data_IF_870191288244
#
_entry.id   IF_870191288244
#
_cell.length_a   1.000
_cell.length_b   1.000
_cell.length_c   1.000
_cell.angle_alpha   90.00
_cell.angle_beta   90.00
_cell.angle_gamma   90.00
#
_symmetry.space_group_name_H-M   'P 1'
#
loop_
_entity.id
_entity.type
_entity.pdbx_description
1 polymer ?
#
# COMPACT_ATOMS: atom_id res chain seq x y z
N UNK A 1 -10.31 12.20 -1.80
CA UNK A 1 -9.53 12.68 -0.22
C UNK A 1 -8.16 13.47 -0.12
N UNK A 2 -7.98 14.55 0.51
CA UNK A 2 -6.97 15.25 0.59
C UNK A 2 -6.09 14.56 1.87
N UNK A 3 -5.47 14.13 1.41
CA UNK A 3 -4.19 14.02 2.71
C UNK A 3 -3.58 15.11 3.55
N UNK A 4 -3.73 15.22 4.93
CA UNK A 4 -2.92 16.45 5.64
C UNK A 4 -1.91 15.70 6.60
N UNK A 5 -0.50 16.07 6.40
CA UNK A 5 0.01 14.84 6.64
C UNK A 5 1.57 16.19 6.48
N UNK A 6 2.28 16.20 7.64
CA UNK A 6 3.15 17.04 6.93
C UNK A 6 4.41 16.05 6.41
N UNK A 7 4.75 16.87 5.62
CA UNK A 7 6.03 16.20 4.91
C UNK A 7 7.50 16.31 5.14
N UNK A 8 7.40 17.81 6.35
CA UNK A 8 8.72 18.17 6.26
C UNK A 8 9.06 17.42 7.76
N UNK A 9 8.16 16.77 8.32
CA UNK A 9 8.56 15.66 9.67
C UNK A 9 9.02 14.39 9.18
N UNK A 10 9.80 13.61 9.92
CA UNK A 10 10.35 12.24 9.98
C UNK A 10 9.18 11.65 11.40
N UNK A 11 8.47 11.21 10.55
CA UNK A 11 7.61 9.84 11.71
C UNK A 11 8.06 8.82 11.47
N UNK A 12 8.76 8.49 12.52
CA UNK A 12 9.54 7.23 12.64
C UNK A 12 7.72 6.20 12.86
N UNK A 13 7.30 5.55 12.01
CA UNK A 13 6.45 4.64 12.46
C UNK A 13 7.15 3.03 11.63
N UNK A 14 6.95 1.57 12.65
CA UNK A 14 7.69 0.91 12.22
C UNK A 14 6.20 0.07 11.56
N UNK A 15 6.63 -0.09 9.75
CA UNK A 15 5.54 -1.20 9.31
C UNK A 15 6.57 -1.89 8.64
N UNK A 16 5.94 -3.15 9.03
CA UNK A 16 6.98 -4.38 8.94
C UNK A 16 6.59 -4.93 6.91
N UNK A 17 5.51 -4.33 6.28
CA UNK A 17 5.57 -4.43 4.70
C UNK A 17 6.60 -3.60 3.93
N UNK A 18 7.01 -2.44 4.71
CA UNK A 18 7.89 -1.17 4.19
C UNK A 18 9.19 -2.06 4.50
N UNK A 19 9.15 -2.52 5.88
CA UNK A 19 11.01 -3.07 6.14
C UNK A 19 11.42 -4.09 5.70
N UNK A 20 10.82 -5.20 5.49
CA UNK A 20 10.88 -6.10 4.87
C UNK A 20 11.23 -5.89 3.05
N UNK A 21 10.47 -4.95 2.86
CA UNK A 21 10.87 -4.79 0.87
C UNK A 21 12.33 -4.02 0.87
N UNK A 22 11.95 -3.40 2.30
CA UNK A 22 13.64 -2.08 2.46
C UNK A 22 14.96 -3.30 2.47
N UNK A 23 14.38 -4.52 3.23
CA UNK A 23 15.49 -5.10 3.67
C UNK A 23 16.13 -5.99 1.99
N UNK A 24 15.19 -6.24 1.28
CA UNK A 24 15.32 -6.99 0.03
C UNK A 24 15.58 -6.17 -0.81
N UNK A 25 15.56 -5.06 -0.71
CA UNK A 25 16.24 -4.01 -2.02
C UNK A 25 17.57 -3.79 -1.95
N UNK A 26 18.02 -3.77 -0.17
CA UNK A 26 19.70 -3.51 -0.07
C UNK A 26 20.33 -4.77 0.24
N UNK A 27 19.52 -5.98 0.16
CA UNK A 27 20.46 -7.46 0.01
C UNK A 27 20.73 -7.28 -1.81
N UNK A 28 19.44 -7.08 -2.54
CA UNK A 28 20.01 -7.46 -3.52
C UNK A 28 20.07 -6.48 -4.48
N UNK A 29 20.75 -5.06 -4.10
CA UNK A 29 21.42 -3.97 -4.56
C UNK A 29 20.17 -3.49 -5.67
N UNK A 30 19.25 -3.04 -4.95
CA UNK A 30 17.98 -2.39 -5.56
C UNK A 30 17.80 -1.09 -4.75
N UNK A 31 17.60 0.00 -5.36
CA UNK A 31 17.46 1.22 -4.95
C UNK A 31 16.15 1.58 -4.06
N UNK A 32 16.64 2.01 -2.72
CA UNK A 32 15.73 2.47 -2.04
C UNK A 32 15.80 4.06 -2.01
N UNK A 33 14.31 4.89 -1.46
CA UNK A 33 14.32 5.96 -2.08
C UNK A 33 13.97 6.60 -0.61
N UNK A 34 14.20 7.59 -0.38
CA UNK A 34 13.81 8.18 1.34
C UNK A 34 13.28 9.75 1.24
N UNK A 35 13.43 10.39 0.24
CA UNK A 35 12.58 11.44 -0.16
C UNK A 35 11.54 12.03 -0.85
N UNK A 36 10.47 11.64 -1.03
CA UNK A 36 9.29 11.88 -1.72
C UNK A 36 9.56 12.35 -3.37
N UNK A 37 9.02 11.12 -4.40
CA UNK A 37 9.51 11.45 -5.43
C UNK A 37 8.75 10.68 -6.61
N UNK A 38 8.51 11.04 -7.82
CA UNK A 38 8.07 10.66 -8.84
C UNK A 38 9.23 10.05 -9.83
N UNK A 39 9.83 8.77 -9.57
CA UNK A 39 10.54 8.83 -10.52
C UNK A 39 10.31 8.58 -11.67
N UNK A 40 11.37 8.22 -13.07
CA UNK A 40 10.82 8.16 -14.00
C UNK A 40 9.95 7.38 -14.48
N UNK A 41 8.87 7.30 -15.57
CA UNK A 41 7.74 6.02 -16.13
C UNK A 41 8.52 4.62 -16.18
N UNK A 42 9.51 4.55 -16.69
CA UNK A 42 10.22 3.07 -16.59
C UNK A 42 9.95 2.51 -15.35
N UNK A 43 10.14 3.22 -14.40
CA UNK A 43 10.19 2.95 -12.72
C UNK A 43 8.65 2.84 -12.19
N UNK A 44 8.15 3.48 -12.46
CA UNK A 44 6.65 3.28 -11.50
C UNK A 44 5.98 2.39 -12.55
N UNK A 45 6.40 2.21 -13.70
CA UNK A 45 5.57 1.34 -14.48
C UNK A 45 5.50 0.35 -14.19
N UNK A 46 6.70 -0.37 -13.71
CA UNK A 46 6.92 -1.44 -13.52
C UNK A 46 6.09 -2.29 -12.28
N UNK A 47 5.95 -0.71 -10.81
CA UNK A 47 5.14 -1.36 -10.16
C UNK A 47 3.74 -1.54 -10.40
N UNK A 48 3.50 -0.67 -11.19
CA UNK A 48 2.12 -0.65 -11.53
C UNK A 48 1.69 -1.64 -12.27
N UNK A 49 2.44 -2.34 -13.45
CA UNK A 49 2.13 -3.62 -14.06
C UNK A 49 2.24 -4.59 -13.41
N UNK A 50 2.97 -4.82 -12.21
CA UNK A 50 3.03 -5.75 -11.23
C UNK A 50 1.49 -5.80 -9.98
N UNK A 51 1.42 -4.54 -10.11
CA UNK A 51 -0.12 -4.82 -8.87
C UNK A 51 -1.27 -4.84 -10.02
N UNK A 52 -1.28 -5.05 -11.62
CA UNK A 52 -2.27 -5.02 -12.45
C UNK A 52 -2.22 -6.46 -12.17
N UNK A 53 -0.66 -7.25 -12.47
CA UNK A 53 -0.67 -8.72 -12.78
C UNK A 53 -1.46 -9.45 -11.42
N UNK A 54 -0.94 -8.71 -10.53
CA UNK A 54 -1.54 -9.91 -8.92
C UNK A 54 -3.13 -8.83 -8.30
N UNK A 55 -3.36 -8.33 -8.83
CA UNK A 55 -4.80 -7.52 -9.03
C UNK A 55 -5.81 -8.91 -10.28
N UNK A 56 -5.21 -9.14 -11.30
CA UNK A 56 -5.80 -10.40 -11.97
C UNK A 56 -5.59 -11.87 -11.07
N UNK A 57 -4.75 -12.27 -10.63
CA UNK A 57 -4.57 -12.87 -10.11
C UNK A 57 -5.35 -13.51 -8.97
N UNK A 58 -5.56 -12.30 -8.10
CA UNK A 58 -6.72 -11.96 -7.26
C UNK A 58 -8.05 -12.45 -8.02
N UNK A 59 -8.31 -11.66 -8.35
CA UNK A 59 -9.47 -11.91 -9.51
C UNK A 59 -10.07 -13.62 -10.24
N UNK A 60 -8.76 -14.24 -10.57
CA UNK A 60 -9.03 -15.30 -11.08
C UNK A 60 -9.14 -16.60 -9.88
N UNK A 61 -8.17 -16.18 -8.63
CA UNK A 61 -8.24 -17.32 -7.41
C UNK A 61 -9.81 -16.83 -7.07
N UNK A 62 -10.41 -15.84 -6.92
CA UNK A 62 -11.70 -15.99 -6.60
C UNK A 62 -12.56 -16.58 -7.59
N UNK A 63 -12.74 -16.75 -8.66
CA UNK A 63 -13.71 -16.85 -9.50
C UNK A 63 -13.61 -18.92 -9.08
N UNK A 64 -12.18 -19.27 -9.18
CA UNK A 64 -11.86 -20.72 -8.51
C UNK A 64 -12.47 -21.37 -7.63
N UNK A 65 -12.78 -20.41 -6.76
CA UNK A 65 -13.32 -20.46 -5.15
C UNK A 65 -11.66 -20.58 -4.68
N UNK A 66 -10.41 -20.91 -4.85
CA UNK A 66 -8.90 -20.80 -4.19
C UNK A 66 -8.63 -19.75 -3.23
N UNK A 67 -9.00 -19.95 -2.04
CA UNK A 67 -8.81 -19.39 -0.82
C UNK A 67 -7.29 -18.77 -0.26
N UNK A 68 -6.40 -20.05 -0.58
CA UNK A 68 -4.87 -20.41 -0.59
C UNK A 68 -4.51 -19.44 -1.76
N UNK A 69 -4.92 -19.37 -3.06
CA UNK A 69 -4.80 -18.21 -3.65
C UNK A 69 -4.87 -17.31 -3.84
N UNK A 70 -6.39 -16.37 -3.25
CA UNK A 70 -6.53 -15.29 -2.69
C UNK A 70 -5.57 -14.77 -1.59
N UNK A 71 -5.51 -15.72 -0.64
CA UNK A 71 -4.27 -15.41 0.51
C UNK A 71 -3.13 -14.70 -0.28
N UNK A 72 -2.73 -15.46 -1.05
CA UNK A 72 -1.06 -15.44 -1.79
C UNK A 72 -1.10 -14.12 -2.78
N UNK A 73 -2.05 -14.10 -3.46
CA UNK A 73 -2.19 -12.69 -4.37
C UNK A 73 -2.54 -11.55 -3.37
N UNK A 74 -3.25 -11.11 -2.34
CA UNK A 74 -3.48 -10.66 -1.49
C UNK A 74 -2.06 -9.75 -1.09
N UNK A 75 -1.40 -10.63 -0.49
CA UNK A 75 -0.04 -11.29 -0.14
C UNK A 75 1.25 -10.49 -1.12
N UNK A 76 0.99 -10.80 -2.47
CA UNK A 76 1.75 -10.23 -3.07
C UNK A 76 1.31 -8.45 -3.29
N UNK A 77 0.15 -8.39 -3.41
CA UNK A 77 0.05 -7.03 -3.75
C UNK A 77 0.02 -6.43 -2.76
N UNK A 78 -0.05 -6.63 -1.51
CA UNK A 78 0.74 -6.03 -0.48
C UNK A 78 2.18 -5.53 -0.65
N UNK A 79 2.97 -6.69 -0.66
CA UNK A 79 4.11 -6.57 -1.13
C UNK A 79 4.52 -5.66 -2.49
N UNK A 80 4.19 -5.49 -3.21
CA UNK A 80 4.52 -4.67 -4.05
C UNK A 80 3.88 -3.27 -3.75
N UNK A 81 2.51 -3.32 -3.57
CA UNK A 81 1.91 -1.70 -3.31
C UNK A 81 2.68 -0.69 -1.66
N UNK A 82 2.23 -1.71 -0.82
CA UNK A 82 3.20 -1.43 0.25
C UNK A 82 4.74 -1.02 0.95
N UNK A 83 5.09 -1.98 -0.39
CA UNK A 83 6.27 -2.40 -0.17
C UNK A 83 7.58 -1.68 -1.37
N UNK A 84 7.55 -2.61 -2.59
CA UNK A 84 8.01 -1.91 -3.88
C UNK A 84 7.80 -0.46 -4.00
N UNK A 85 5.94 0.30 -3.94
CA UNK A 85 5.80 1.42 -4.26
C UNK A 85 6.16 2.62 -3.29
N UNK A 86 6.05 2.13 -1.80
CA UNK A 86 6.46 3.45 -0.73
C UNK A 86 7.87 3.45 -0.69
N UNK A 87 8.81 2.37 -0.94
CA UNK A 87 10.10 2.27 -1.27
C UNK A 87 10.95 2.82 -2.38
N UNK A 88 10.18 3.00 -3.76
CA UNK A 88 9.93 3.59 -4.89
C UNK A 88 9.85 5.14 -4.58
N UNK A 89 8.93 5.54 -4.39
CA UNK A 89 8.55 6.15 -4.48
C UNK A 89 8.94 7.68 -3.00
N UNK A 90 10.05 6.64 -1.82
CA UNK A 90 10.31 7.66 -0.87
C UNK A 90 9.55 7.65 0.30
N UNK A 91 8.38 7.02 0.10
CA UNK A 91 7.59 7.43 1.27
C UNK A 91 7.63 6.41 2.76
N UNK A 92 8.29 6.17 2.98
CA UNK A 92 8.27 5.27 4.56
C UNK A 92 8.22 5.67 5.37
N UNK A 93 8.65 6.78 5.52
CA UNK A 93 7.90 7.45 6.65
C UNK A 93 6.94 8.12 6.94
N UNK A 94 5.96 8.12 5.68
CA UNK A 94 4.41 8.97 5.34
C UNK A 94 3.66 7.83 5.45
N UNK A 95 3.97 6.91 5.29
CA UNK A 95 2.76 5.67 4.54
C UNK A 95 2.11 5.29 6.03
N UNK A 96 2.77 5.45 7.33
CA UNK A 96 2.12 4.99 8.40
C UNK A 96 0.73 6.14 8.69
N UNK A 97 0.72 7.34 9.18
CA UNK A 97 0.64 8.45 9.27
C UNK A 97 -0.26 8.82 7.85
N UNK A 98 -0.35 8.64 7.28
CA UNK A 98 -1.37 8.60 6.25
C UNK A 98 -2.30 8.02 6.00
N UNK A 99 -2.28 6.20 6.07
CA UNK A 99 -2.94 5.14 6.33
C UNK A 99 -3.56 5.79 7.72
N UNK A 100 -3.06 6.11 8.80
CA UNK A 100 -3.51 6.63 9.86
C UNK A 100 -5.54 7.76 9.56
N UNK A 101 -4.62 8.16 8.96
CA UNK A 101 -5.65 9.50 8.23
C UNK A 101 -6.91 8.85 7.48
N UNK A 102 -6.61 8.01 6.45
CA UNK A 102 -7.19 7.07 5.91
C UNK A 102 -7.89 6.42 6.66
N UNK A 103 -7.78 5.58 7.22
CA UNK A 103 -8.76 5.22 8.65
C UNK A 103 -9.40 6.17 9.33
N UNK A 104 -8.85 7.10 9.69
CA UNK A 104 -9.67 8.18 10.43
C UNK A 104 -10.99 8.62 9.84
N UNK A 105 -10.73 9.09 8.51
CA UNK A 105 -11.30 9.77 7.60
C UNK A 105 -12.82 8.37 7.23
N UNK A 106 -12.19 7.69 6.95
CA UNK A 106 -13.50 6.02 6.96
C UNK A 106 -14.11 6.24 7.63
N UNK A 107 -13.68 5.98 9.40
CA UNK A 107 -14.52 6.04 10.40
C UNK A 107 -15.55 7.27 10.80
N UNK A 108 -14.67 8.28 10.20
CA UNK A 108 -15.60 9.94 10.61
C UNK A 108 -17.11 9.89 9.40
N UNK A 109 -16.76 8.84 8.20
CA UNK A 109 -18.09 8.92 6.89
C UNK A 109 -18.61 7.47 7.80
N UNK A 110 -18.39 7.18 8.19
CA UNK A 110 -19.47 5.59 9.25
C UNK A 110 -19.92 6.05 10.43
N UNK A 111 -19.24 7.22 10.95
CA UNK A 111 -19.85 7.76 12.44
C UNK A 111 -21.39 8.62 11.31
N UNK A 112 -20.85 9.52 10.26
CA UNK A 112 -22.11 10.34 9.68
C UNK A 112 -23.27 9.55 9.40
N UNK A 113 -22.76 8.30 8.71
CA UNK A 113 -24.33 7.35 8.04
C UNK A 113 -24.50 6.30 8.82
N UNK A 114 -23.86 6.59 10.10
CA UNK A 114 -24.60 5.00 11.05
C UNK A 114 -25.67 4.40 11.11
N UNK A 115 -27.11 5.05 10.54
CA UNK A 115 -28.13 4.95 10.75
C UNK A 115 -28.26 4.04 9.23
N UNK A 116 -28.14 4.20 7.83
CA UNK A 116 -27.52 3.44 7.13
C UNK A 116 -26.75 2.35 6.83
N UNK A 117 -25.61 2.40 7.51
CA UNK A 117 -24.55 1.51 8.30
C UNK A 117 -24.94 0.40 8.34
N UNK A 118 -26.12 0.24 9.75
CA UNK A 118 -26.93 -0.18 10.30
C UNK A 118 -28.11 -1.13 9.24
N UNK A 119 -28.77 -0.12 8.62
CA UNK A 119 -29.74 -0.75 7.84
C UNK A 119 -29.30 -1.53 6.58
N UNK A 120 -27.88 -1.40 6.29
CA UNK A 120 -27.59 -1.93 5.38
C UNK A 120 -27.08 -3.66 5.56
N UNK A 121 -26.84 -3.84 6.85
CA UNK A 121 -26.21 -4.82 7.34
C UNK A 121 -27.50 -5.85 7.74
#
# INVERSE_FOLDING_TARGET
MQLEIPFEENIKADVPFVNEVETFNHTFGKPNNYKPTIPSKKEWKFVYDFILEELEEYREACENGDIVEVLDALCDIAYVSLGNGVMLHGLKNKIWPAYQEVQASNMSKSCSTEEEAMETV
#
